data_IF_652248969193
#
_entry.id   IF_652248969193
#
_cell.length_a   1.000
_cell.length_b   1.000
_cell.length_c   1.000
_cell.angle_alpha   90.00
_cell.angle_beta   90.00
_cell.angle_gamma   90.00
#
_symmetry.space_group_name_H-M   'P 1'
#
loop_
_entity.id
_entity.type
_entity.pdbx_description
1 polymer ?
#
# COMPACT_ATOMS: atom_id res chain seq x y z
N UNK A 1 14.62 62.68 -23.18
CA UNK A 1 15.22 61.96 -23.91
C UNK A 1 14.06 60.57 -23.01
N UNK A 2 12.82 60.35 -23.00
CA UNK A 2 12.28 60.10 -22.59
C UNK A 2 12.14 58.70 -22.93
N UNK A 3 12.12 56.91 -21.73
CA UNK A 3 12.00 55.81 -22.29
C UNK A 3 11.09 55.57 -21.07
N UNK A 4 9.91 55.95 -20.21
CA UNK A 4 9.28 55.12 -19.54
C UNK A 4 7.81 54.47 -20.05
N UNK A 5 8.30 53.14 -20.83
CA UNK A 5 6.87 52.21 -21.51
C UNK A 5 6.21 51.66 -20.53
N UNK A 6 5.06 52.14 -20.51
CA UNK A 6 4.27 52.03 -20.16
C UNK A 6 3.87 50.40 -19.89
N UNK A 7 3.52 49.47 -18.98
CA UNK A 7 3.74 48.24 -19.04
C UNK A 7 2.06 47.99 -18.88
N UNK A 8 1.17 48.07 -19.72
CA UNK A 8 -0.36 47.58 -20.18
C UNK A 8 -0.85 46.57 -18.92
N UNK A 9 -1.50 46.73 -18.14
CA UNK A 9 -1.99 45.49 -17.35
C UNK A 9 -3.24 45.43 -17.81
N UNK A 10 -3.96 44.33 -18.84
CA UNK A 10 -5.17 43.61 -19.45
C UNK A 10 -4.70 42.43 -19.60
N UNK A 11 -4.43 41.73 -18.51
CA UNK A 11 -4.79 40.02 -18.49
C UNK A 11 -6.68 40.28 -18.00
N UNK A 12 -7.20 40.06 -18.40
CA UNK A 12 -8.75 40.42 -18.29
C UNK A 12 -8.96 39.32 -18.03
N UNK A 13 -9.70 38.75 -16.49
CA UNK A 13 -10.59 37.52 -16.17
C UNK A 13 -11.31 36.60 -16.49
N UNK A 14 -10.72 35.96 -17.85
CA UNK A 14 -11.71 34.79 -18.65
C UNK A 14 -13.18 34.25 -17.81
N UNK A 15 -13.90 34.26 -17.74
CA UNK A 15 -15.28 33.83 -16.98
C UNK A 15 -15.57 32.40 -17.50
N UNK A 16 -15.12 31.42 -16.37
CA UNK A 16 -14.96 29.68 -17.20
C UNK A 16 -16.78 29.50 -16.82
N UNK A 17 -17.15 29.24 -18.03
CA UNK A 17 -18.20 28.76 -17.94
C UNK A 17 -19.00 27.20 -16.93
N UNK A 18 -19.59 27.27 -16.89
CA UNK A 18 -20.04 25.31 -16.31
C UNK A 18 -20.07 24.38 -17.21
N UNK A 19 -20.19 24.92 -18.68
CA UNK A 19 -20.25 23.77 -19.88
C UNK A 19 -18.78 23.63 -20.09
N UNK A 20 -18.00 24.33 -20.02
CA UNK A 20 -16.75 24.14 -19.99
C UNK A 20 -15.85 23.67 -19.32
N UNK A 21 -16.45 23.75 -17.40
CA UNK A 21 -16.26 22.56 -16.67
C UNK A 21 -16.15 21.15 -17.31
N UNK A 22 -17.52 21.38 -17.20
CA UNK A 22 -18.63 20.11 -17.64
C UNK A 22 -17.82 19.22 -18.67
N UNK A 23 -17.36 19.95 -19.41
CA UNK A 23 -16.29 18.79 -20.86
C UNK A 23 -15.09 18.59 -20.49
N UNK A 24 -14.24 19.70 -19.53
CA UNK A 24 -13.55 18.76 -19.04
C UNK A 24 -13.44 18.09 -17.94
N UNK A 25 -14.27 17.71 -17.05
CA UNK A 25 -14.39 16.48 -15.96
C UNK A 25 -15.03 15.63 -16.73
N UNK A 26 -15.80 15.90 -17.89
CA UNK A 26 -15.50 14.39 -18.82
C UNK A 26 -14.40 13.90 -19.53
N UNK A 27 -13.63 14.87 -20.10
CA UNK A 27 -12.10 14.69 -20.97
C UNK A 27 -11.30 13.56 -19.65
N UNK A 28 -11.49 14.30 -18.47
CA UNK A 28 -10.78 13.49 -17.39
C UNK A 28 -11.53 11.97 -17.11
N UNK A 29 -12.78 12.20 -17.12
CA UNK A 29 -13.29 10.57 -17.03
C UNK A 29 -13.02 9.64 -17.76
N UNK A 30 -12.96 10.45 -19.12
CA UNK A 30 -12.28 9.44 -20.36
C UNK A 30 -11.00 8.90 -20.59
N UNK A 31 -10.30 9.89 -19.77
CA UNK A 31 -9.10 9.46 -19.60
C UNK A 31 -8.66 8.80 -18.88
N UNK A 32 -9.50 8.76 -17.79
CA UNK A 32 -8.99 7.42 -16.47
C UNK A 32 -9.87 6.27 -17.62
N UNK A 33 -10.36 6.03 -18.42
CA UNK A 33 -11.43 5.18 -18.34
C UNK A 33 -10.38 4.43 -19.15
N UNK A 34 -9.52 4.54 -20.33
CA UNK A 34 -8.78 4.68 -21.35
C UNK A 34 -7.59 4.32 -20.74
N UNK A 35 -7.05 4.74 -19.43
CA UNK A 35 -5.91 4.07 -18.60
C UNK A 35 -6.18 2.72 -18.04
N UNK A 36 -7.46 2.66 -17.26
CA UNK A 36 -8.46 1.66 -16.52
C UNK A 36 -7.83 0.62 -17.95
N UNK A 37 -8.53 0.68 -19.35
CA UNK A 37 -8.49 -0.44 -20.11
C UNK A 37 -7.35 -0.79 -20.75
N UNK A 38 -5.96 0.17 -20.35
CA UNK A 38 -5.01 -0.07 -20.75
C UNK A 38 -3.80 -1.45 -19.99
N UNK A 39 -4.12 -0.91 -18.61
CA UNK A 39 -3.83 -1.16 -17.40
C UNK A 39 -4.42 -2.95 -17.49
N UNK A 40 -5.35 -3.09 -17.76
CA UNK A 40 -6.13 -4.55 -17.87
C UNK A 40 -5.93 -5.25 -18.68
N UNK A 41 -5.57 -4.34 -20.02
CA UNK A 41 -4.78 -5.35 -20.92
C UNK A 41 -3.30 -5.81 -20.24
N UNK A 42 -2.12 -5.07 -20.35
CA UNK A 42 -1.21 -5.16 -19.37
C UNK A 42 -1.45 -6.48 -18.14
N UNK A 43 -1.88 -6.37 -17.33
CA UNK A 43 -2.52 -7.54 -16.61
C UNK A 43 -2.52 -8.56 -16.99
N UNK A 44 -3.14 -8.58 -17.83
CA UNK A 44 -3.42 -10.11 -19.29
C UNK A 44 -2.29 -10.53 -19.26
N UNK A 45 -1.65 -9.72 -20.01
CA UNK A 45 -0.50 -10.33 -20.85
C UNK A 45 0.47 -10.50 -19.82
N UNK A 46 0.87 -10.21 -18.78
CA UNK A 46 1.25 -10.86 -17.74
C UNK A 46 0.63 -11.85 -17.05
N UNK A 47 -0.33 -12.20 -17.30
CA UNK A 47 -0.72 -13.61 -16.69
C UNK A 47 -0.55 -14.33 -17.22
N UNK A 48 -0.74 -14.21 -18.84
CA UNK A 48 -0.27 -14.85 -19.91
C UNK A 48 1.40 -15.04 -20.03
N UNK A 49 2.24 -14.76 -19.55
CA UNK A 49 3.60 -14.51 -19.69
C UNK A 49 3.85 -15.00 -18.31
N UNK A 50 3.20 -14.99 -17.73
CA UNK A 50 3.68 -15.87 -15.93
C UNK A 50 3.34 -17.37 -16.34
N UNK A 51 2.36 -17.58 -17.15
CA UNK A 51 1.48 -19.14 -17.33
C UNK A 51 2.49 -19.95 -18.18
N UNK A 52 3.19 -18.81 -19.03
CA UNK A 52 3.89 -19.92 -20.13
C UNK A 52 5.07 -19.95 -19.78
N UNK A 53 5.78 -19.29 -18.89
CA UNK A 53 7.28 -19.18 -18.71
C UNK A 53 6.98 -20.37 -17.04
N UNK A 54 5.97 -20.38 -16.28
CA UNK A 54 5.68 -21.42 -15.54
C UNK A 54 5.44 -22.98 -16.16
N UNK A 55 4.73 -23.12 -17.25
CA UNK A 55 4.72 -24.88 -18.00
C UNK A 55 6.14 -24.58 -18.44
N UNK A 56 7.44 -23.62 -19.14
CA UNK A 56 8.77 -23.74 -19.95
C UNK A 56 9.26 -24.02 -18.40
N UNK A 57 9.75 -23.45 -17.67
CA UNK A 57 10.57 -24.07 -16.55
C UNK A 57 10.27 -24.99 -15.34
N UNK A 58 9.12 -25.85 -15.85
CA UNK A 58 8.47 -26.76 -15.17
C UNK A 58 9.47 -27.86 -14.62
N UNK A 59 9.99 -28.34 -13.28
CA UNK A 59 11.08 -29.37 -12.92
C UNK A 59 12.39 -28.25 -12.76
N UNK A 60 12.10 -27.20 -12.99
CA UNK A 60 13.20 -26.53 -12.81
C UNK A 60 13.69 -26.29 -11.34
N UNK A 61 14.49 -26.82 -10.68
CA UNK A 61 15.24 -25.82 -9.15
C UNK A 61 15.86 -24.80 -8.88
N UNK A 62 16.28 -24.00 -10.24
CA UNK A 62 17.29 -23.10 -10.05
C UNK A 62 16.49 -21.82 -9.48
N UNK A 63 16.82 -21.28 -8.46
CA UNK A 63 16.42 -20.34 -7.52
C UNK A 63 15.79 -18.82 -8.43
N UNK A 64 16.62 -18.01 -8.99
CA UNK A 64 15.99 -16.79 -10.01
C UNK A 64 14.55 -18.12 -10.83
N UNK A 65 13.99 -18.47 -10.94
CA UNK A 65 13.12 -18.94 -11.99
C UNK A 65 11.66 -18.29 -11.01
N UNK A 66 12.51 -19.08 -8.97
CA UNK A 66 10.93 -18.53 -8.63
C UNK A 66 11.05 -17.17 -7.88
N UNK A 67 12.28 -16.69 -8.38
CA UNK A 67 12.18 -15.21 -8.09
C UNK A 67 11.90 -14.27 -9.43
N UNK A 68 11.77 -15.13 -10.24
CA UNK A 68 11.33 -13.84 -11.66
C UNK A 68 9.72 -14.69 -11.55
N UNK A 69 9.15 -15.92 -11.00
CA UNK A 69 7.23 -15.78 -11.20
C UNK A 69 6.54 -14.88 -9.86
N UNK A 70 7.66 -14.83 -8.66
CA UNK A 70 7.45 -13.81 -7.82
C UNK A 70 7.28 -12.34 -8.12
N UNK A 71 8.43 -12.10 -8.96
CA UNK A 71 8.23 -10.32 -9.37
C UNK A 71 7.07 -10.64 -10.53
N UNK A 72 6.73 -11.08 -11.38
CA UNK A 72 5.27 -11.29 -12.12
C UNK A 72 4.32 -11.16 -11.36
N UNK A 73 4.07 -11.97 -10.48
CA UNK A 73 2.80 -11.96 -9.58
C UNK A 73 2.62 -10.47 -8.50
N UNK A 74 4.17 -10.12 -7.97
CA UNK A 74 4.00 -8.90 -7.87
C UNK A 74 3.95 -7.39 -8.89
N UNK A 75 4.01 -7.59 -10.01
CA UNK A 75 3.73 -6.57 -10.75
C UNK A 75 2.28 -6.52 -11.12
N UNK A 76 1.39 -7.58 -11.59
CA UNK A 76 0.13 -7.81 -11.47
C UNK A 76 -0.33 -7.64 -10.24
N UNK A 77 -0.28 -7.55 -8.81
CA UNK A 77 -0.75 -6.99 -7.75
C UNK A 77 -0.76 -5.73 -7.35
N UNK A 78 0.59 -4.94 -8.15
CA UNK A 78 0.49 -3.52 -8.07
C UNK A 78 -0.36 -3.06 -9.46
N UNK A 79 -0.61 -3.18 -10.35
CA UNK A 79 -1.40 -2.98 -12.10
C UNK A 79 -3.01 -3.08 -11.09
N UNK A 80 -3.05 -3.93 -10.52
CA UNK A 80 -4.62 -4.16 -9.67
C UNK A 80 -4.83 -2.93 -8.55
N UNK A 81 -3.98 -2.51 -7.95
CA UNK A 81 -3.98 -1.62 -7.21
C UNK A 81 -3.93 0.03 -7.66
N UNK A 82 -3.43 0.27 -8.80
CA UNK A 82 -3.39 0.88 -9.85
C UNK A 82 -4.83 1.55 -11.04
N UNK A 83 -5.37 0.59 -10.89
CA UNK A 83 -6.53 0.26 -11.60
C UNK A 83 -7.97 0.52 -10.23
N UNK A 84 -7.41 0.16 -8.93
CA UNK A 84 -8.30 0.20 -8.34
C UNK A 84 -8.61 2.33 -7.86
N UNK A 85 -7.10 2.76 -7.94
CA UNK A 85 -6.89 3.81 -7.10
C UNK A 85 -7.46 4.72 -8.03
N UNK A 86 -7.39 4.40 -9.67
CA UNK A 86 -8.23 5.18 -10.95
C UNK A 86 -9.67 4.96 -10.77
N UNK A 87 -10.33 4.12 -10.56
CA UNK A 87 -11.40 3.52 -9.97
C UNK A 87 -12.16 4.55 -9.06
N UNK A 88 -11.48 5.02 -7.86
CA UNK A 88 -11.79 5.41 -6.61
C UNK A 88 -11.68 6.92 -7.63
N UNK A 89 -10.52 7.42 -8.27
CA UNK A 89 -10.42 8.97 -8.71
C UNK A 89 -11.42 9.06 -9.71
N UNK A 90 -12.45 8.54 -11.01
CA UNK A 90 -13.28 8.42 -11.58
C UNK A 90 -14.60 8.93 -10.57
N UNK A 91 -14.45 8.24 -9.74
CA UNK A 91 -15.94 8.41 -8.29
C UNK A 91 -15.68 9.42 -7.90
N UNK A 92 -14.71 10.02 -7.42
CA UNK A 92 -14.49 11.54 -6.86
C UNK A 92 -14.66 12.56 -7.45
N UNK A 93 -14.39 12.41 -9.22
CA UNK A 93 -14.63 13.26 -10.15
C UNK A 93 -16.17 13.52 -10.30
N UNK A 94 -16.88 12.25 -10.27
CA UNK A 94 -18.11 12.46 -10.55
C UNK A 94 -18.70 12.72 -9.98
N UNK A 95 -18.76 12.59 -8.20
CA UNK A 95 -18.99 13.19 -6.76
C UNK A 95 -18.88 14.53 -7.25
N UNK A 96 -18.04 15.22 -7.31
CA UNK A 96 -17.38 17.07 -7.79
C UNK A 96 -18.26 17.48 -8.82
N UNK A 97 -18.52 16.86 -10.09
CA UNK A 97 -19.38 17.27 -10.79
C UNK A 97 -20.81 16.85 -10.44
N UNK A 98 -21.73 16.13 -9.90
CA UNK A 98 -22.73 16.31 -9.00
C UNK A 98 -22.86 17.53 -7.92
N UNK A 99 -22.13 17.53 -7.41
CA UNK A 99 -21.97 18.86 -6.41
C UNK A 99 -22.39 19.72 -7.09
N UNK A 100 -21.17 20.47 -8.27
CA UNK A 100 -21.86 21.45 -8.70
C UNK A 100 -22.85 21.41 -9.83
N UNK A 101 -23.54 21.06 -9.81
CA UNK A 101 -25.29 20.47 -10.79
C UNK A 101 -24.74 20.19 -12.18
N UNK A 102 -23.11 19.62 -11.83
CA UNK A 102 -23.27 18.79 -13.33
C UNK A 102 -22.79 17.37 -13.77
N UNK A 103 -24.59 17.03 -14.43
CA UNK A 103 -24.69 15.85 -14.83
C UNK A 103 -23.72 14.97 -15.84
N UNK A 104 -23.64 13.71 -15.12
CA UNK A 104 -22.06 13.12 -16.11
C UNK A 104 -22.74 11.83 -16.01
N UNK A 105 -23.40 11.41 -16.81
CA UNK A 105 -23.61 10.21 -17.50
C UNK A 105 -22.48 8.65 -16.74
N UNK A 106 -22.92 7.89 -16.17
CA UNK A 106 -22.20 6.80 -15.71
C UNK A 106 -21.86 6.33 -17.30
N UNK A 107 -20.57 6.33 -18.17
CA UNK A 107 -20.27 5.39 -19.20
C UNK A 107 -20.56 4.25 -18.95
N UNK A 108 -21.49 3.55 -20.10
CA UNK A 108 -22.47 2.70 -19.63
C UNK A 108 -21.29 1.46 -20.24
N UNK A 109 -20.56 1.17 -20.16
CA UNK A 109 -19.21 0.48 -20.18
C UNK A 109 -19.82 -1.16 -20.05
N UNK A 110 -20.41 -2.16 -20.79
CA UNK A 110 -21.11 -3.11 -20.92
C UNK A 110 -20.00 -4.19 -20.24
N UNK A 111 -20.98 -4.75 -19.66
CA UNK A 111 -20.30 -6.28 -18.45
C UNK A 111 -20.35 -7.23 -19.96
N UNK A 112 -19.16 -7.08 -20.37
CA UNK A 112 -18.97 -8.11 -21.64
C UNK A 112 -17.73 -9.36 -20.59
N UNK A 113 -17.87 -10.05 -19.59
CA UNK A 113 -17.63 -10.63 -18.76
C UNK A 113 -18.14 -11.55 -17.77
N UNK A 114 -19.17 -12.62 -18.44
CA UNK A 114 -20.05 -13.50 -18.33
C UNK A 114 -19.51 -14.43 -19.24
N UNK A 115 -18.66 -15.68 -19.26
CA UNK A 115 -17.94 -16.53 -20.16
C UNK A 115 -17.30 -17.63 -19.68
N UNK A 116 -17.48 -18.80 -18.61
CA UNK A 116 -16.53 -19.85 -17.89
C UNK A 116 -15.69 -19.67 -16.70
N UNK A 117 -16.07 -19.61 -15.51
CA UNK A 117 -15.77 -20.15 -14.28
C UNK A 117 -16.10 -21.18 -14.11
N UNK A 118 -15.74 -22.33 -14.77
CA UNK A 118 -16.21 -23.29 -13.96
C UNK A 118 -14.83 -24.52 -13.95
N UNK A 119 -14.66 -24.30 -12.85
CA UNK A 119 -13.08 -24.95 -12.26
C UNK A 119 -12.98 -24.99 -10.69
N UNK A 120 -12.95 -25.98 -10.02
CA UNK A 120 -12.81 -26.55 -8.84
C UNK A 120 -11.18 -26.40 -8.86
N UNK A 121 -11.43 -25.43 -7.69
CA UNK A 121 -10.11 -25.36 -6.94
C UNK A 121 -10.39 -25.50 -5.53
N UNK A 122 -9.98 -26.84 -4.86
CA UNK A 122 -10.41 -26.84 -3.60
C UNK A 122 -9.86 -25.68 -2.48
N UNK A 123 -10.53 -25.74 -1.17
CA UNK A 123 -10.76 -25.24 0.08
C UNK A 123 -9.49 -25.88 0.48
N UNK A 124 -8.72 -25.57 0.90
CA UNK A 124 -7.29 -25.83 1.83
C UNK A 124 -7.66 -24.71 3.13
N UNK A 125 -8.36 -24.88 3.77
CA UNK A 125 -8.21 -24.02 5.22
C UNK A 125 -6.65 -24.77 6.05
N UNK A 126 -6.11 -23.80 6.85
CA UNK A 126 -5.45 -24.28 7.99
C UNK A 126 -4.27 -22.69 8.18
N UNK A 127 -4.56 -21.96 9.06
CA UNK A 127 -5.47 -21.71 10.07
C UNK A 127 -5.52 -20.19 10.26
N UNK A 128 -6.49 -20.29 11.10
CA UNK A 128 -7.44 -19.02 11.07
C UNK A 128 -7.21 -18.00 11.95
N UNK A 129 -7.03 -16.68 11.82
CA UNK A 129 -8.05 -15.80 13.24
C UNK A 129 -9.26 -15.17 12.47
N UNK A 130 -9.86 -15.27 13.48
CA UNK A 130 -11.71 -15.10 12.65
C UNK A 130 -11.72 -13.36 12.27
N UNK A 131 -13.07 -13.32 11.48
CA UNK A 131 -13.09 -11.75 11.24
C UNK A 131 -12.91 -10.70 12.22
N UNK A 132 -12.11 -9.63 11.49
CA UNK A 132 -12.25 -8.21 12.18
C UNK A 132 -13.50 -7.64 12.62
N UNK A 133 -14.04 -8.35 13.16
CA UNK A 133 -15.32 -7.97 14.08
C UNK A 133 -15.19 -7.86 15.21
N UNK A 134 -14.98 -6.49 15.95
CA UNK A 134 -14.84 -6.61 17.71
C UNK A 134 -13.74 -5.72 17.68
N UNK A 135 -13.05 -5.01 16.74
CA UNK A 135 -11.83 -4.55 17.61
C UNK A 135 -11.83 -3.01 17.26
N UNK A 136 -12.96 -3.01 17.97
CA UNK A 136 -13.13 -0.89 18.16
C UNK A 136 -11.72 -0.01 18.74
N UNK A 137 -11.14 -0.74 19.65
CA UNK A 137 -10.01 -0.55 20.19
C UNK A 137 -8.60 -0.09 18.66
N UNK A 138 -9.27 -0.30 17.52
CA UNK A 138 -8.14 -0.27 16.35
C UNK A 138 -8.86 1.25 15.81
N UNK A 139 -9.63 1.47 15.67
CA UNK A 139 -10.46 2.34 15.79
C UNK A 139 -10.12 3.63 16.34
N UNK A 140 -10.16 3.77 17.73
CA UNK A 140 -9.18 4.64 18.61
C UNK A 140 -8.04 4.38 18.62
N UNK A 141 -7.35 3.63 17.91
CA UNK A 141 -5.52 3.45 17.61
C UNK A 141 -5.71 4.37 16.41
N UNK A 142 -6.20 4.38 15.23
CA UNK A 142 -6.03 5.33 14.21
C UNK A 142 -6.56 6.61 14.64
N UNK A 143 -7.47 6.95 15.57
CA UNK A 143 -8.34 8.31 15.71
C UNK A 143 -6.89 8.62 16.62
N UNK A 144 -5.80 8.51 17.03
CA UNK A 144 -5.00 8.77 18.27
C UNK A 144 -3.78 9.08 16.98
N UNK A 145 -3.60 8.34 15.31
CA UNK A 145 -2.37 8.70 14.75
C UNK A 145 -2.71 10.20 14.10
N UNK A 146 -1.40 10.99 13.96
CA UNK A 146 -2.07 12.22 12.83
C UNK A 146 -2.21 11.58 11.36
N UNK A 147 -2.56 12.55 11.29
CA UNK A 147 -3.21 12.87 9.66
C UNK A 147 -2.31 13.20 9.00
N UNK A 148 -1.97 12.62 7.61
CA UNK A 148 -0.84 12.55 6.40
C UNK A 148 -2.23 13.44 5.56
N UNK A 149 -2.49 15.10 5.38
CA UNK A 149 -2.93 15.54 4.57
C UNK A 149 -2.22 15.28 3.20
N UNK A 150 -3.10 15.02 1.96
CA UNK A 150 -2.63 14.26 0.78
C UNK A 150 -1.55 13.45 0.95
N UNK A 151 -1.63 12.78 1.66
CA UNK A 151 -0.75 11.42 2.05
C UNK A 151 0.94 12.10 2.49
N UNK A 152 1.17 13.28 2.52
CA UNK A 152 2.46 13.82 2.85
C UNK A 152 2.59 14.10 4.29
N UNK A 153 3.91 14.00 4.65
CA UNK A 153 4.41 14.55 6.19
C UNK A 153 4.85 12.92 6.78
N UNK A 154 5.14 13.16 8.15
CA UNK A 154 5.86 12.08 8.45
C UNK A 154 4.93 10.56 8.84
N UNK A 155 5.35 9.31 8.71
CA UNK A 155 4.36 8.05 9.31
C UNK A 155 4.69 7.94 10.52
N UNK A 156 3.30 7.37 10.87
CA UNK A 156 3.12 7.34 12.65
C UNK A 156 2.01 5.87 12.48
N UNK A 157 3.26 4.77 14.03
CA UNK A 157 2.70 3.85 14.07
C UNK A 157 2.41 3.64 15.44
N UNK A 158 1.23 2.76 15.86
CA UNK A 158 1.10 2.56 17.04
C UNK A 158 0.79 0.99 17.22
N UNK A 159 1.69 0.22 17.93
CA UNK A 159 1.92 -1.05 18.10
C UNK A 159 1.49 -1.47 19.48
N UNK A 160 0.64 -2.56 19.22
CA UNK A 160 -0.56 -3.46 20.48
C UNK A 160 -0.20 -4.56 19.77
N UNK A 161 -0.23 -5.25 21.25
CA UNK A 161 -0.99 -7.05 21.21
C UNK A 161 -2.12 -6.77 21.09
N UNK A 162 -2.55 -8.60 20.94
CA UNK A 162 -4.08 -8.81 20.26
C UNK A 162 -5.16 -7.99 21.38
N UNK A 163 -4.97 -7.62 22.85
CA UNK A 163 -6.02 -7.22 23.38
C UNK A 163 -6.23 -5.65 23.21
N UNK A 164 -5.28 -5.06 22.21
CA UNK A 164 -4.96 -3.36 22.59
C UNK A 164 -4.43 -2.70 23.12
N UNK A 165 -3.99 -4.10 24.31
CA UNK A 165 -2.31 -3.01 24.87
C UNK A 165 -1.51 -2.48 24.31
N UNK A 166 -1.39 -1.58 24.30
CA UNK A 166 0.10 -0.75 23.79
C UNK A 166 1.55 -1.82 24.23
N UNK A 167 2.22 -1.83 22.96
CA UNK A 167 3.61 -2.18 23.51
C UNK A 167 4.99 -1.36 22.94
N UNK A 168 4.35 -0.22 23.12
CA UNK A 168 5.48 1.20 22.54
C UNK A 168 4.23 2.40 23.72
N UNK A 169 4.92 3.26 23.81
CA UNK A 169 4.83 4.43 25.11
C UNK A 169 4.28 5.65 23.58
N UNK A 170 5.26 6.54 23.61
CA UNK A 170 4.95 7.21 21.91
C UNK A 170 5.10 6.50 20.88
N UNK A 171 4.25 6.85 20.04
CA UNK A 171 4.07 6.44 18.63
C UNK A 171 5.54 6.09 18.09
N UNK A 172 5.88 5.53 17.36
CA UNK A 172 6.94 5.04 16.52
C UNK A 172 6.91 5.97 14.77
N UNK A 173 7.82 7.01 14.58
CA UNK A 173 7.63 8.12 13.89
C UNK A 173 8.57 8.27 13.16
N UNK A 174 8.43 8.52 11.64
CA UNK A 174 9.16 8.45 10.80
C UNK A 174 9.34 9.85 9.97
N UNK A 175 10.25 10.70 10.40
CA UNK A 175 10.12 12.01 9.75
C UNK A 175 11.40 11.83 8.96
N UNK A 176 11.78 12.61 7.99
CA UNK A 176 12.49 12.99 6.64
C UNK A 176 13.75 11.72 6.87
N UNK A 177 13.21 10.69 6.62
CA UNK A 177 13.81 9.12 6.38
C UNK A 177 14.85 9.46 8.02
N UNK A 178 14.49 9.64 8.94
CA UNK A 178 14.82 9.04 10.28
C UNK A 178 13.39 8.99 11.35
N UNK A 179 13.62 7.73 11.93
CA UNK A 179 13.01 7.03 13.27
C UNK A 179 13.27 8.24 14.00
N UNK A 180 11.95 9.04 15.05
CA UNK A 180 12.86 9.43 15.78
C UNK A 180 11.37 9.30 17.22
N UNK A 181 11.13 8.13 17.35
CA UNK A 181 10.91 7.64 18.94
C UNK A 181 11.70 7.07 19.73
N UNK A 182 11.66 7.81 20.64
CA UNK A 182 12.62 8.23 21.70
C UNK A 182 13.17 6.80 22.92
N UNK A 183 13.03 5.93 22.00
CA UNK A 183 12.86 4.58 22.82
C UNK A 183 12.24 3.10 22.31
N UNK A 184 12.15 3.07 21.04
CA UNK A 184 12.25 1.93 19.96
C UNK A 184 13.51 1.28 19.95
N UNK A 185 14.10 0.41 20.13
CA UNK A 185 15.18 -0.99 19.38
C UNK A 185 15.69 0.02 18.05
N UNK A 186 16.35 -0.29 17.78
CA UNK A 186 16.85 -0.09 16.54
C UNK A 186 16.78 -1.30 15.51
N UNK A 187 16.14 -0.91 14.17
CA UNK A 187 15.35 -1.79 13.45
C UNK A 187 15.99 -3.30 13.32
N UNK A 188 17.75 -3.02 13.38
CA UNK A 188 18.72 -4.39 13.41
C UNK A 188 18.76 -4.88 14.48
N UNK A 189 18.54 -4.49 15.29
CA UNK A 189 18.82 -4.97 16.77
C UNK A 189 18.19 -6.40 17.15
N UNK A 190 19.48 -7.52 17.24
CA UNK A 190 18.94 -9.10 16.88
C UNK A 190 18.70 -9.09 15.79
N UNK A 191 18.72 -8.59 14.52
CA UNK A 191 19.41 -9.35 13.21
C UNK A 191 20.88 -10.04 12.92
N UNK A 192 21.19 -11.00 11.75
CA UNK A 192 22.39 -11.19 11.84
C UNK A 192 23.04 -10.26 10.43
N UNK A 193 24.18 -10.15 10.51
CA UNK A 193 25.23 -9.22 9.84
C UNK A 193 24.93 -9.42 8.47
N UNK A 194 24.32 -10.43 8.17
CA UNK A 194 24.27 -11.02 6.51
C UNK A 194 22.73 -10.32 5.87
N UNK A 195 22.15 -9.86 7.07
CA UNK A 195 20.57 -9.16 6.94
C UNK A 195 20.60 -7.67 6.99
N UNK A 196 21.99 -6.64 7.69
CA UNK A 196 21.85 -5.61 7.51
C UNK A 196 21.39 -4.41 6.39
N UNK A 197 22.43 -5.36 5.16
CA UNK A 197 21.61 -4.42 3.73
C UNK A 197 20.21 -4.43 3.60
N UNK A 198 19.63 -5.53 3.75
CA UNK A 198 18.15 -5.93 3.19
C UNK A 198 17.50 -4.87 4.17
N UNK A 199 17.66 -4.95 5.70
CA UNK A 199 17.01 -4.48 6.64
C UNK A 199 17.67 -2.89 6.93
N UNK A 200 18.66 -2.31 5.57
CA UNK A 200 19.06 -0.83 5.39
C UNK A 200 17.88 -0.44 5.15
N UNK A 201 17.23 -0.27 3.80
CA UNK A 201 16.73 0.05 3.14
C UNK A 201 15.26 0.71 4.09
N UNK A 202 14.78 -0.52 4.92
CA UNK A 202 13.26 -0.06 5.52
C UNK A 202 13.87 0.15 7.78
N UNK A 203 15.02 0.17 7.40
CA UNK A 203 15.43 0.58 8.95
C UNK A 203 14.80 1.94 9.48
N UNK A 204 14.60 2.67 8.82
CA UNK A 204 13.90 3.72 9.68
C UNK A 204 12.23 3.47 9.29
N UNK A 205 11.85 2.66 8.96
CA UNK A 205 10.46 2.54 8.53
C UNK A 205 9.74 2.26 10.07
N UNK A 206 8.45 2.36 10.22
CA UNK A 206 7.96 1.67 11.68
C UNK A 206 7.36 0.55 11.50
N UNK A 207 7.49 -0.16 10.89
CA UNK A 207 7.23 -1.80 10.21
C UNK A 207 8.33 -2.40 10.81
N UNK A 208 9.57 -2.32 10.87
CA UNK A 208 10.91 -2.56 10.77
C UNK A 208 11.32 -2.39 12.39
N UNK A 209 10.78 -1.47 13.06
CA UNK A 209 10.97 -1.09 14.40
C UNK A 209 9.77 -2.12 14.99
N UNK A 210 8.64 -1.91 14.77
CA UNK A 210 7.55 -3.25 15.64
C UNK A 210 8.33 -4.61 15.38
N UNK A 211 9.08 -5.13 14.36
CA UNK A 211 9.43 -5.92 14.10
C UNK A 211 10.63 -6.22 15.20
N UNK A 212 11.33 -4.97 15.40
CA UNK A 212 12.42 -5.58 16.63
C UNK A 212 12.51 -5.22 17.84
N UNK A 213 10.63 -4.62 17.93
CA UNK A 213 10.04 -4.55 19.68
C UNK A 213 9.75 -6.10 19.61
N UNK A 214 9.25 -7.20 18.49
CA UNK A 214 8.47 -8.10 18.46
C UNK A 214 9.71 -9.10 18.72
N UNK A 215 11.05 -8.91 18.60
CA UNK A 215 12.21 -9.63 18.74
C UNK A 215 12.63 -10.13 20.06
N UNK A 216 11.91 -8.98 20.64
CA UNK A 216 12.53 -9.06 22.77
C UNK A 216 12.40 -10.02 23.46
N UNK A 217 13.18 -10.48 24.41
CA UNK A 217 12.66 -11.71 25.47
C UNK A 217 11.00 -10.91 26.24
N UNK A 218 9.97 -12.38 25.83
CA UNK A 218 9.05 -11.66 26.86
C UNK A 218 8.16 -10.76 25.97
N UNK A 219 8.57 -10.37 24.02
CA UNK A 219 7.44 -9.86 23.52
C UNK A 219 6.59 -10.60 22.99
N UNK A 220 5.20 -10.31 22.86
CA UNK A 220 4.16 -11.38 22.55
C UNK A 220 4.27 -11.91 20.75
N UNK A 221 3.44 -13.32 20.93
CA UNK A 221 3.86 -13.98 19.28
C UNK A 221 3.00 -13.41 18.57
N UNK A 222 1.86 -12.96 18.66
CA UNK A 222 1.00 -11.85 18.02
C UNK A 222 1.43 -10.30 18.33
N UNK A 223 0.91 -9.26 17.29
CA UNK A 223 0.88 -8.21 17.96
C UNK A 223 -0.06 -7.62 16.74
N UNK A 224 -0.55 -6.26 16.74
CA UNK A 224 -0.77 -5.57 15.72
C UNK A 224 -0.28 -4.02 15.88
N UNK A 225 0.54 -3.61 14.43
CA UNK A 225 0.58 -2.31 14.11
C UNK A 225 -0.54 -1.52 13.37
N UNK A 226 -1.04 -0.59 13.64
CA UNK A 226 -1.52 0.37 13.21
C UNK A 226 -0.87 1.66 12.65
N UNK A 227 -1.07 1.85 11.34
CA UNK A 227 -0.43 3.16 10.50
C UNK A 227 -1.08 3.68 9.39
N UNK A 228 -0.53 4.81 9.57
CA UNK A 228 -1.30 6.46 8.63
C UNK A 228 -0.74 6.57 7.26
N UNK A 229 0.27 5.10 7.65
CA UNK A 229 0.95 5.12 5.41
C UNK A 229 0.93 3.73 5.62
N UNK A 230 0.38 3.12 4.07
CA UNK A 230 0.50 1.71 3.91
C UNK A 230 2.16 1.31 3.44
N UNK A 231 2.73 0.22 4.11
CA UNK A 231 3.41 -0.54 4.12
C UNK A 231 4.22 -0.57 2.24
N UNK A 232 5.90 -0.50 2.35
CA UNK A 232 6.19 0.09 0.89
C UNK A 232 6.50 -1.39 0.11
N UNK A 233 6.34 -1.30 -0.94
CA UNK A 233 6.56 -2.80 -1.84
C UNK A 233 8.14 -2.68 -2.16
N UNK A 234 8.75 -3.73 -2.76
CA UNK A 234 9.74 -3.11 -3.43
C UNK A 234 9.79 -2.09 -4.57
N UNK A 235 10.56 -1.38 -5.17
CA UNK A 235 10.86 -0.81 -6.37
C UNK A 235 12.50 -0.15 -6.90
N UNK A 236 12.79 -1.31 -8.04
CA UNK A 236 14.30 -1.21 -8.84
C UNK A 236 14.97 -1.65 -7.53
N UNK A 237 16.01 -0.93 -7.37
CA UNK A 237 17.09 -1.61 -6.42
C UNK A 237 16.17 -1.41 -4.78
N UNK A 238 15.51 -0.60 -4.47
CA UNK A 238 14.48 -0.83 -3.17
C UNK A 238 13.92 -1.96 -3.00
N UNK A 239 14.34 -2.48 -1.61
CA UNK A 239 13.61 -3.68 -1.31
C UNK A 239 12.94 -2.98 -0.02
N UNK A 240 11.71 -3.79 -0.43
CA UNK A 240 10.33 -2.73 0.59
C UNK A 240 9.99 -3.89 1.87
N UNK A 241 9.44 -3.49 2.87
CA UNK A 241 9.26 -3.81 3.89
C UNK A 241 8.17 -5.02 3.63
N UNK A 242 7.16 -5.43 2.65
CA UNK A 242 6.35 -6.30 2.19
C UNK A 242 7.66 -7.58 2.35
N UNK A 243 8.77 -7.77 1.23
CA UNK A 243 9.55 -8.49 0.87
C UNK A 243 10.63 -8.86 2.49
N UNK A 244 10.93 -8.00 3.16
CA UNK A 244 11.89 -8.05 4.30
C UNK A 244 11.11 -8.64 5.36
N UNK A 245 10.19 -7.94 6.24
CA UNK A 245 9.53 -8.24 7.26
C UNK A 245 9.24 -9.49 7.43
N UNK A 246 8.73 -10.45 6.81
CA UNK A 246 8.62 -11.64 7.42
C UNK A 246 9.77 -12.26 7.90
N UNK A 247 11.06 -11.78 7.27
CA UNK A 247 12.24 -12.27 7.64
C UNK A 247 13.21 -12.27 8.94
N UNK A 248 12.55 -10.11 9.47
CA UNK A 248 12.90 -9.54 10.53
C UNK A 248 12.00 -9.97 11.86
N UNK A 249 10.62 -10.71 11.71
CA UNK A 249 10.19 -11.26 12.78
C UNK A 249 10.45 -12.57 13.00
N UNK A 250 10.58 -12.52 14.68
CA UNK A 250 10.71 -14.40 15.16
C UNK A 250 9.73 -15.09 14.66
N UNK A 251 10.27 -16.48 14.42
CA UNK A 251 9.58 -17.64 13.86
C UNK A 251 8.94 -17.74 14.65
N UNK A 252 7.43 -18.13 13.90
CA UNK A 252 5.74 -18.19 13.97
C UNK A 252 5.42 -16.90 14.67
N UNK A 253 6.01 -16.09 14.77
CA UNK A 253 5.43 -14.98 15.72
C UNK A 253 4.15 -13.99 14.02
N UNK A 254 3.48 -13.30 14.67
CA UNK A 254 2.32 -12.84 13.05
C UNK A 254 2.25 -11.58 13.86
N UNK A 255 2.59 -10.54 13.03
CA UNK A 255 2.21 -8.96 12.73
C UNK A 255 1.26 -8.71 11.55
N UNK A 256 0.28 -8.32 12.40
CA UNK A 256 -1.22 -7.86 11.69
C UNK A 256 -1.42 -6.19 11.20
N UNK A 257 -1.19 -5.81 10.22
CA UNK A 257 -0.82 -4.23 9.41
C UNK A 257 -2.33 -3.57 9.54
N UNK A 258 -2.57 -3.05 10.15
CA UNK A 258 -4.02 -2.23 9.58
C UNK A 258 -2.97 -0.47 9.32
N UNK A 259 -4.25 -0.34 7.97
CA UNK A 259 -3.85 1.09 7.73
C UNK A 259 -4.82 2.56 7.71
N UNK A 260 -4.74 3.43 8.18
CA UNK A 260 -5.93 4.28 7.99
C UNK A 260 -5.40 5.47 6.57
N UNK A 261 -6.20 5.78 5.63
CA UNK A 261 -5.92 6.95 4.95
C UNK A 261 -6.91 8.18 5.36
N UNK A 262 -7.26 8.03 6.31
CA UNK A 262 -8.09 9.01 7.14
C UNK A 262 -9.44 9.02 6.95
N UNK A 263 -10.20 8.39 5.90
CA UNK A 263 -11.29 8.13 5.63
C UNK A 263 -11.39 6.51 6.07
N UNK A 264 -10.82 6.08 5.86
CA UNK A 264 -11.35 4.48 6.20
C UNK A 264 -9.89 3.35 7.01
N UNK A 265 -10.26 2.76 7.56
CA UNK A 265 -9.32 2.04 8.58
C UNK A 265 -9.63 0.27 8.04
N UNK A 266 -8.46 0.08 7.66
CA UNK A 266 -8.40 -1.50 6.69
C UNK A 266 -7.01 -2.40 7.06
N UNK A 267 -7.57 -3.83 7.36
CA UNK A 267 -6.48 -4.21 7.28
C UNK A 267 -5.55 -4.94 6.11
N UNK A 268 -4.68 -4.41 6.33
CA UNK A 268 -3.84 -4.02 4.76
C UNK A 268 -3.10 -5.48 5.21
N UNK A 269 -2.74 -6.32 5.40
CA UNK A 269 -1.57 -7.77 5.38
C UNK A 269 -0.99 -8.26 7.15
N UNK A 270 -1.22 -9.57 6.55
CA UNK A 270 -0.50 -10.18 8.19
C UNK A 270 0.04 -10.75 7.63
N UNK A 271 1.47 -10.39 8.23
CA UNK A 271 2.65 -10.94 8.16
C UNK A 271 3.19 -12.30 9.24
N UNK A 272 3.88 -13.44 8.74
CA UNK A 272 4.11 -14.61 9.64
C UNK A 272 5.40 -14.36 9.60
N UNK A 273 6.14 -14.60 10.83
CA UNK A 273 7.50 -14.59 11.02
C UNK A 273 8.38 -16.32 10.99
N UNK A 274 9.35 -16.19 9.86
CA UNK A 274 10.35 -16.81 8.99
C UNK A 274 11.17 -17.25 9.95
N UNK A 275 11.69 -15.80 10.81
CA UNK A 275 13.29 -15.73 11.59
C UNK A 275 14.04 -15.87 10.61
N UNK A 276 14.33 -15.85 9.09
CA UNK A 276 15.72 -16.33 8.92
C UNK A 276 16.46 -15.19 9.19
N UNK A 277 16.33 -13.73 8.90
CA UNK A 277 17.26 -12.96 9.42
C UNK A 277 17.69 -12.48 10.86
N UNK A 278 17.12 -13.67 11.64
CA UNK A 278 17.69 -13.24 13.12
C UNK A 278 18.53 -14.10 13.64
N UNK A 279 19.65 -12.98 14.86
CA UNK A 279 20.83 -13.54 14.84
C UNK A 279 20.35 -15.02 16.15
N UNK A 280 20.93 -16.02 16.34
CA UNK A 280 21.18 -17.07 16.84
C UNK A 280 21.44 -16.77 18.79
#
# INVERSE_FOLDING_TARGET
>A
MDRYAALSPQQGVRSVSVAEVGAALRAILDSISRERGRTAGVVRDLQDSRSRLGVTLRGSGHPLVGRALAGFAAAIERLREADHLAAQSAEAVRAYAHAIGIDIPASSSQSADNVGQTGTSAQRSAGGVPPTQGQGWVEDAVGRLPRRPGGKGPTHGLLFDTSGTPLTGPPLTQSEGYLRSGGAPGARDGLRPDWHPLAQVTREHVEAHAAALLRRPGAPREAVLVVNKPTCVSKGEYVGCDEVLPGMLPRGSRLAIYVSDGAATRLLKVYTGTGEGIAS
#
